data_IF_429412134427
#
_entry.id   IF_429412134427
#
_cell.length_a   1.000
_cell.length_b   1.000
_cell.length_c   1.000
_cell.angle_alpha   90.00
_cell.angle_beta   90.00
_cell.angle_gamma   90.00
#
_symmetry.space_group_name_H-M   'P 1'
#
loop_
_entity.id
_entity.type
_entity.pdbx_description
1 polymer ?
#
# COMPACT_ATOMS: atom_id res chain seq x y z
N UNK A 1 5.31 -0.27 17.89
CA UNK A 1 5.04 -1.57 17.32
C UNK A 1 3.34 -1.39 16.57
N UNK A 2 2.68 -1.11 17.98
CA UNK A 2 1.08 -0.84 17.51
C UNK A 2 0.97 0.02 16.81
N UNK A 3 1.73 1.16 16.29
CA UNK A 3 1.09 2.30 15.36
C UNK A 3 1.56 1.69 14.11
N UNK A 4 2.69 1.13 13.97
CA UNK A 4 2.92 0.31 12.69
C UNK A 4 2.42 -0.55 12.17
N UNK A 5 1.40 -1.22 12.85
CA UNK A 5 0.44 -2.59 12.89
C UNK A 5 -1.01 -2.02 11.91
N UNK A 6 -1.70 -0.78 13.21
CA UNK A 6 -2.48 0.17 12.63
C UNK A 6 -2.16 0.90 11.27
N UNK A 7 -1.11 1.51 10.89
CA UNK A 7 -1.14 1.96 9.51
C UNK A 7 -1.09 1.01 8.59
N UNK A 8 -0.59 -0.10 8.33
CA UNK A 8 -0.69 -1.28 7.75
C UNK A 8 -1.71 -1.69 7.51
N UNK A 9 -3.06 -1.67 8.17
CA UNK A 9 -4.52 -2.05 8.42
C UNK A 9 -5.20 -1.12 7.93
N UNK A 10 -4.79 0.77 7.70
CA UNK A 10 -5.30 1.31 7.01
C UNK A 10 -4.82 1.41 5.55
N UNK A 11 -3.80 1.13 5.22
CA UNK A 11 -3.04 0.94 3.68
C UNK A 11 -3.69 0.05 3.25
N UNK A 12 -3.99 -1.09 3.88
CA UNK A 12 -5.11 -2.63 3.53
C UNK A 12 -6.34 -2.39 3.15
N UNK A 13 -7.13 -1.30 4.08
CA UNK A 13 -8.17 -0.87 3.60
C UNK A 13 -8.46 0.07 2.31
N UNK A 14 -7.73 1.42 2.95
CA UNK A 14 -7.29 2.38 1.43
C UNK A 14 -7.26 1.68 0.14
N UNK A 15 -6.39 0.42 -0.14
CA UNK A 15 -6.12 -0.18 -1.58
C UNK A 15 -7.38 -1.39 -1.72
N UNK A 16 -8.02 -1.64 -1.01
CA UNK A 16 -8.96 -2.70 -0.95
C UNK A 16 -10.70 -1.78 -1.46
N UNK A 17 -10.70 -0.63 -0.73
CA UNK A 17 -11.37 0.69 -1.29
C UNK A 17 -10.90 1.16 -2.82
N UNK A 18 -9.89 1.44 -3.06
CA UNK A 18 -9.39 2.03 -4.18
C UNK A 18 -9.53 0.64 -5.57
N UNK A 19 -9.35 -0.20 -4.91
CA UNK A 19 -9.54 -1.64 -6.12
C UNK A 19 -11.30 -1.85 -6.70
N UNK A 20 -11.68 -1.27 -5.41
CA UNK A 20 -13.64 -1.38 -5.61
C UNK A 20 -13.47 0.03 -6.06
N UNK A 21 -13.62 0.87 -6.20
CA UNK A 21 -13.50 2.13 -6.74
C UNK A 21 -12.84 2.14 -8.21
N UNK A 22 -12.00 1.57 -8.34
CA UNK A 22 -11.36 1.49 -9.70
C UNK A 22 -12.15 0.52 -10.41
N UNK A 23 -13.10 -0.49 -10.36
CA UNK A 23 -13.74 -1.37 -11.07
C UNK A 23 -14.87 -0.47 -10.84
N UNK A 24 -15.45 0.22 -10.53
CA UNK A 24 -16.45 1.03 -10.88
C UNK A 24 -16.43 2.80 -11.42
N UNK A 25 -15.21 3.03 -11.83
CA UNK A 25 -15.12 3.90 -12.26
C UNK A 25 -15.31 4.32 -13.14
N UNK A 26 -15.76 5.71 -13.49
CA UNK A 26 -17.29 6.30 -14.32
C UNK A 26 -16.69 6.02 -15.72
N UNK A 27 -16.72 5.33 -16.79
CA UNK A 27 -17.15 5.58 -18.05
C UNK A 27 -17.21 4.07 -19.42
N UNK A 28 -16.68 2.96 -18.46
CA UNK A 28 -16.99 1.84 -18.51
C UNK A 28 -18.43 1.23 -18.63
N UNK A 29 -19.23 -0.08 -19.61
CA UNK A 29 -20.68 -0.87 -19.80
C UNK A 29 -20.15 -1.26 -18.00
N UNK A 30 -21.44 -1.47 -17.37
CA UNK A 30 -21.21 -2.34 -16.00
C UNK A 30 -20.66 -3.61 -16.26
N UNK A 31 -20.79 -4.06 -17.58
CA UNK A 31 -20.08 -5.70 -18.10
C UNK A 31 -18.28 -5.56 -17.91
N UNK A 32 -18.07 -4.14 -17.85
CA UNK A 32 -16.46 -4.25 -17.72
C UNK A 32 -16.18 -3.54 -16.37
N UNK A 33 -16.52 -3.38 -15.71
CA UNK A 33 -16.64 -3.44 -14.06
C UNK A 33 -16.75 -4.80 -13.61
N UNK A 34 -17.26 -5.52 -13.99
CA UNK A 34 -17.85 -7.09 -13.64
C UNK A 34 -16.61 -7.72 -13.91
N UNK A 35 -16.27 -7.45 -15.64
CA UNK A 35 -14.76 -8.15 -15.61
C UNK A 35 -13.56 -8.27 -15.19
N UNK A 36 -13.54 -6.40 -14.83
CA UNK A 36 -12.60 -6.32 -13.67
C UNK A 36 -12.21 -6.77 -12.25
N UNK A 37 -13.57 -6.77 -11.90
CA UNK A 37 -13.46 -7.45 -10.63
C UNK A 37 -13.48 -9.12 -10.28
N UNK A 38 -13.74 -9.68 -11.81
CA UNK A 38 -13.61 -11.29 -11.78
C UNK A 38 -11.97 -11.37 -11.75
N UNK A 39 -11.51 -10.48 -12.82
CA UNK A 39 -9.79 -10.66 -13.30
C UNK A 39 -8.98 -10.23 -11.52
N UNK A 40 -9.39 -8.83 -10.76
CA UNK A 40 -8.80 -8.97 -9.96
C UNK A 40 -8.84 -9.98 -8.64
N UNK A 41 -9.99 -10.63 -8.39
CA UNK A 41 -10.23 -12.22 -7.71
C UNK A 41 -9.86 -13.02 -7.98
N UNK A 42 -9.93 -13.31 -9.62
CA UNK A 42 -8.89 -14.42 -9.85
C UNK A 42 -7.62 -14.17 -9.83
N UNK A 43 -6.60 -12.65 -9.95
CA UNK A 43 -4.93 -12.48 -9.50
C UNK A 43 -4.78 -13.01 -8.27
N UNK A 44 -5.88 -12.27 -7.47
CA UNK A 44 -5.76 -12.74 -6.04
C UNK A 44 -5.56 -14.15 -5.70
N UNK A 45 -6.27 -14.84 -6.11
CA UNK A 45 -6.42 -16.49 -5.58
C UNK A 45 -5.42 -16.91 -6.68
N UNK A 46 -4.79 -16.72 -7.77
CA UNK A 46 -3.23 -17.14 -8.24
C UNK A 46 -2.16 -16.85 -7.39
N UNK A 47 -2.21 -15.47 -7.04
CA UNK A 47 -1.21 -14.73 -5.98
C UNK A 47 -0.97 -16.03 -4.68
N UNK A 48 -2.17 -16.03 -3.64
CA UNK A 48 -2.89 -16.73 -2.40
C UNK A 48 -1.94 -18.54 -3.11
N UNK A 49 -2.78 -19.17 -3.92
CA UNK A 49 -2.98 -20.35 -4.18
C UNK A 49 -1.52 -20.76 -4.39
N UNK A 50 -1.02 -20.40 -5.70
CA UNK A 50 0.10 -20.82 -6.54
C UNK A 50 1.58 -19.92 -5.60
N UNK A 51 1.43 -18.52 -5.60
CA UNK A 51 2.93 -17.81 -5.71
C UNK A 51 3.23 -17.99 -4.08
N UNK A 52 2.25 -17.62 -3.11
CA UNK A 52 2.49 -18.22 -1.80
C UNK A 52 2.85 -19.22 -1.37
N UNK A 53 2.75 -20.93 -1.95
CA UNK A 53 3.15 -22.14 -1.43
C UNK A 53 4.68 -22.15 -2.27
N UNK A 54 4.79 -21.86 -3.22
CA UNK A 54 5.75 -21.88 -3.94
C UNK A 54 7.28 -20.73 -3.29
N UNK A 55 6.47 -19.64 -2.97
CA UNK A 55 7.41 -18.69 -2.71
C UNK A 55 8.17 -19.65 -0.55
N UNK A 56 7.33 -19.96 -0.52
CA UNK A 56 7.30 -20.56 0.99
C UNK A 56 8.11 -22.16 1.16
N UNK A 57 8.02 -22.91 -0.58
CA UNK A 57 8.44 -24.02 -0.60
C UNK A 57 10.54 -23.63 -0.77
N UNK A 58 10.51 -22.83 -1.76
CA UNK A 58 11.63 -22.38 -1.85
C UNK A 58 12.26 -21.82 -0.90
N UNK A 59 11.54 -20.53 0.37
CA UNK A 59 12.30 -20.54 1.41
C UNK A 59 12.65 -21.80 2.41
N UNK A 60 12.11 -22.58 2.93
CA UNK A 60 11.97 -23.84 3.43
C UNK A 60 12.89 -24.38 2.40
N UNK A 61 13.30 -24.41 1.46
CA UNK A 61 14.55 -25.45 0.92
C UNK A 61 16.51 -24.40 0.85
N UNK A 62 15.97 -23.42 0.69
CA UNK A 62 17.51 -23.06 1.34
C UNK A 62 17.63 -22.43 2.78
N UNK A 63 16.61 -22.20 3.72
CA UNK A 63 16.72 -22.57 4.93
C UNK A 63 17.47 -24.00 5.16
N UNK A 64 17.03 -24.92 4.84
CA UNK A 64 17.83 -26.29 4.92
C UNK A 64 19.24 -26.08 4.65
N UNK A 65 19.67 -25.58 3.98
CA UNK A 65 21.00 -25.47 3.37
C UNK A 65 21.67 -24.10 4.08
N UNK A 66 21.24 -24.03 5.55
CA UNK A 66 21.94 -22.87 6.63
C UNK A 66 22.58 -21.57 5.12
N UNK A 67 21.40 -21.16 4.10
CA UNK A 67 21.54 -20.09 3.31
C UNK A 67 20.50 -19.51 3.83
N UNK A 68 20.47 -18.93 4.82
CA UNK A 68 18.84 -18.36 5.13
C UNK A 68 18.50 -16.84 4.15
N UNK A 69 19.70 -16.27 3.53
CA UNK A 69 19.33 -15.12 2.69
C UNK A 69 19.98 -15.14 1.68
N UNK A 70 19.48 -16.24 0.71
CA UNK A 70 20.31 -16.17 -0.65
C UNK A 70 19.69 -14.80 -1.30
N UNK A 71 20.47 -14.08 -2.03
CA UNK A 71 20.21 -12.89 -3.23
C UNK A 71 19.35 -13.02 -4.12
N UNK A 72 19.48 -14.35 -4.24
CA UNK A 72 18.95 -14.87 -5.36
C UNK A 72 16.94 -14.42 -5.34
N UNK A 73 16.83 -15.11 -3.65
CA UNK A 73 15.45 -14.97 -3.66
C UNK A 73 14.76 -13.64 -3.08
N UNK A 74 15.68 -12.60 -2.90
CA UNK A 74 15.69 -11.36 -2.59
C UNK A 74 14.99 -10.52 -3.96
N UNK A 75 15.95 -10.93 -5.01
CA UNK A 75 15.48 -10.40 -6.23
C UNK A 75 14.96 -11.37 -6.63
N UNK A 76 14.55 -12.04 -6.73
CA UNK A 76 13.18 -13.32 -6.81
C UNK A 76 11.85 -12.13 -6.60
N UNK A 77 11.83 -12.16 -5.17
CA UNK A 77 10.94 -11.36 -4.35
C UNK A 77 10.16 -9.81 -4.96
N UNK A 78 11.44 -9.30 -5.63
CA UNK A 78 11.39 -7.91 -6.33
C UNK A 78 10.81 -7.89 -7.90
N UNK A 79 11.15 -8.62 -8.60
CA UNK A 79 10.52 -9.40 -9.97
C UNK A 79 9.34 -9.62 -9.31
N UNK A 80 9.11 -10.29 -8.48
CA UNK A 80 7.61 -10.36 -8.38
C UNK A 80 6.37 -9.54 -7.83
N UNK A 81 7.75 -8.45 -7.37
CA UNK A 81 6.83 -6.89 -7.19
C UNK A 81 6.53 -6.61 -7.67
N UNK A 82 7.10 -6.39 -8.71
CA UNK A 82 7.12 -5.51 -10.18
C UNK A 82 6.31 -6.63 -11.16
N UNK A 83 6.42 -7.42 -11.31
CA UNK A 83 5.19 -7.95 -12.48
C UNK A 83 3.83 -8.01 -11.82
N UNK A 84 3.50 -8.39 -10.48
CA UNK A 84 2.70 -7.87 -9.66
C UNK A 84 1.72 -6.45 -10.02
N UNK A 85 2.53 -5.43 -9.78
CA UNK A 85 2.52 -4.17 -9.96
C UNK A 85 2.09 -4.12 -11.25
N UNK A 86 2.37 -4.55 -12.50
CA UNK A 86 2.56 -3.95 -13.63
C UNK A 86 1.45 -4.84 -14.60
N UNK A 87 0.88 -6.12 -13.96
CA UNK A 87 0.00 -6.46 -14.54
C UNK A 87 -1.48 -6.26 -13.93
N UNK A 88 -1.65 -5.73 -12.54
CA UNK A 88 -2.65 -5.09 -12.33
C UNK A 88 -2.76 -3.59 -12.42
N UNK A 89 -1.95 -3.07 -13.23
CA UNK A 89 -2.09 -2.16 -13.90
C UNK A 89 -2.80 -2.03 -15.56
N UNK A 90 -1.90 -3.52 -16.10
CA UNK A 90 -2.51 -3.36 -17.35
C UNK A 90 -4.21 -3.88 -17.09
N UNK A 91 -4.44 -4.65 -16.42
CA UNK A 91 -6.16 -5.05 -15.68
C UNK A 91 -6.89 -3.78 -15.32
N UNK A 92 -6.13 -2.49 -15.61
CA UNK A 92 -7.42 -1.36 -15.20
C UNK A 92 -7.05 -1.19 -13.53
N UNK A 93 -6.51 -1.43 -13.05
CA UNK A 93 -6.71 -1.13 -11.28
C UNK A 93 -5.11 -0.16 -11.12
N UNK A 94 -5.11 0.23 -10.01
CA UNK A 94 -3.73 0.68 -9.41
C UNK A 94 -2.88 0.00 -9.10
N UNK A 95 -1.50 -0.17 -9.39
CA UNK A 95 -0.08 -0.79 -9.75
C UNK A 95 0.24 -0.93 -7.96
N UNK A 96 -0.22 -0.02 -7.32
CA UNK A 96 0.45 -0.41 -5.60
C UNK A 96 -0.74 -1.53 -5.44
N UNK A 97 -1.91 -1.63 -5.97
CA UNK A 97 -2.05 -3.03 -5.40
C UNK A 97 -1.70 -4.44 -5.61
N UNK A 98 -1.27 -4.45 -6.67
CA UNK A 98 -0.73 -5.50 -7.43
C UNK A 98 0.92 -5.44 -6.08
N UNK A 99 1.61 -4.51 -5.98
CA UNK A 99 2.78 -4.47 -5.45
C UNK A 99 2.37 -5.08 -4.08
N UNK A 100 1.00 -4.64 -3.66
CA UNK A 100 0.60 -4.61 -1.84
C UNK A 100 -0.12 -6.11 -2.04
N UNK A 101 -0.41 -6.72 -3.10
CA UNK A 101 -0.69 -8.20 -2.41
C UNK A 101 0.02 -9.10 -2.78
N UNK A 102 1.48 -8.90 -3.67
CA UNK A 102 2.78 -9.69 -3.77
C UNK A 102 3.54 -9.85 -2.62
N UNK A 103 3.96 -8.37 -1.78
CA UNK A 103 4.50 -8.31 -0.67
C UNK A 103 3.60 -8.90 0.62
N UNK A 104 1.85 -9.30 0.50
CA UNK A 104 1.43 -10.57 1.44
C UNK A 104 1.80 -11.66 0.83
N UNK A 105 2.16 -12.32 -0.16
CA UNK A 105 2.38 -13.37 -0.32
C UNK A 105 4.15 -13.91 -0.02
N UNK A 106 5.19 -12.99 0.18
CA UNK A 106 6.55 -12.97 1.30
C UNK A 106 6.22 -14.18 2.59
N UNK A 107 7.32 -14.85 2.61
CA UNK A 107 7.01 -15.94 3.87
C UNK A 107 7.76 -14.92 4.93
N UNK A 108 7.16 -14.81 6.54
CA UNK A 108 7.11 -13.93 7.03
C UNK A 108 8.20 -14.58 8.27
N UNK A 109 8.82 -16.25 7.96
CA UNK A 109 9.59 -16.25 9.05
C UNK A 109 10.94 -16.62 8.02
N UNK A 110 11.87 -16.44 9.57
CA UNK A 110 13.51 -16.29 8.95
C UNK A 110 13.68 -15.07 8.53
N UNK A 111 15.10 -14.66 8.41
CA UNK A 111 15.62 -13.46 8.24
C UNK A 111 15.24 -12.24 6.99
N UNK A 112 14.40 -13.24 6.11
CA UNK A 112 14.08 -12.96 4.64
C UNK A 112 13.53 -11.59 4.51
N UNK A 113 12.45 -11.45 5.55
CA UNK A 113 11.90 -10.07 5.61
C UNK A 113 12.37 -8.92 5.96
N UNK A 114 13.22 -9.16 7.07
CA UNK A 114 14.24 -7.70 7.78
C UNK A 114 15.20 -7.31 6.59
N UNK A 115 16.06 -8.49 5.85
CA UNK A 115 16.99 -8.49 5.09
C UNK A 115 15.99 -7.79 3.53
N UNK A 116 14.89 -8.21 3.04
CA UNK A 116 14.22 -7.15 1.81
C UNK A 116 13.44 -5.89 2.52
N UNK A 117 13.24 -5.89 4.08
CA UNK A 117 12.59 -4.32 4.48
C UNK A 117 13.98 -3.57 4.33
N UNK A 118 15.14 -3.93 5.12
CA UNK A 118 16.43 -2.89 4.83
C UNK A 118 16.74 -2.38 4.10
N UNK A 119 16.46 -3.56 2.39
CA UNK A 119 17.25 -3.05 1.53
C UNK A 119 16.26 -2.17 0.94
N UNK A 120 14.97 -2.14 0.50
CA UNK A 120 14.27 -1.61 0.14
C UNK A 120 13.33 -0.34 0.70
N UNK A 121 13.93 -0.53 1.83
CA UNK A 121 14.13 1.10 2.76
C UNK A 121 15.18 1.81 2.70
N UNK A 122 16.17 1.34 2.25
CA UNK A 122 17.57 1.84 2.20
C UNK A 122 17.10 3.17 1.00
N UNK A 123 16.70 2.13 -0.54
CA UNK A 123 16.20 2.49 -1.58
C UNK A 123 15.30 4.07 -1.66
N UNK A 124 14.37 3.33 -0.79
CA UNK A 124 12.92 4.40 -0.61
C UNK A 124 13.54 5.56 0.06
N UNK A 125 13.89 5.62 1.18
CA UNK A 125 14.05 7.01 2.02
C UNK A 125 15.12 7.44 1.16
N UNK A 126 16.43 6.80 0.50
CA UNK A 126 17.07 7.85 0.24
C UNK A 126 17.20 8.41 -1.24
N UNK A 127 16.24 7.96 -2.23
CA UNK A 127 15.77 7.48 -3.26
C UNK A 127 14.56 8.56 -3.59
N UNK A 128 14.03 7.32 -3.51
CA UNK A 128 12.64 7.70 -3.83
C UNK A 128 11.54 8.65 -3.24
N UNK A 129 11.93 9.03 -1.55
CA UNK A 129 11.40 9.70 -0.98
C UNK A 129 11.83 11.28 -0.63
N UNK A 130 13.15 11.69 -1.52
CA UNK A 130 13.53 13.08 -2.11
C UNK A 130 12.67 13.02 -3.33
N UNK A 131 12.73 12.52 -4.22
CA UNK A 131 12.18 12.65 -5.73
C UNK A 131 10.79 12.83 -5.65
N UNK A 132 10.37 12.09 -4.91
CA UNK A 132 8.51 12.08 -4.31
C UNK A 132 7.84 13.62 -3.95
N UNK A 133 8.97 14.20 -3.05
CA UNK A 133 8.95 15.77 -2.05
C UNK A 133 9.25 16.78 -3.85
N UNK A 134 10.18 16.18 -4.04
CA UNK A 134 10.49 17.20 -5.39
C UNK A 134 9.69 17.51 -6.38
N UNK A 135 9.19 16.48 -7.04
CA UNK A 135 7.66 16.36 -8.03
C UNK A 135 6.56 16.67 -7.33
N UNK A 136 6.55 16.87 -6.10
CA UNK A 136 5.10 17.32 -5.44
C UNK A 136 5.55 18.68 -5.39
N UNK A 137 6.29 19.16 -4.96
CA UNK A 137 6.97 21.34 -4.78
C UNK A 137 6.79 21.42 -6.23
N UNK A 138 7.51 20.64 -7.42
CA UNK A 138 7.73 21.23 -8.65
C UNK A 138 5.87 21.42 -9.29
N UNK A 139 4.95 20.82 -9.06
CA UNK A 139 3.89 20.42 -9.26
C UNK A 139 2.98 21.58 -8.61
N UNK A 140 3.16 22.42 -7.55
CA UNK A 140 2.65 23.16 -6.57
C UNK A 140 2.47 24.67 -7.38
N UNK A 141 1.90 25.13 -7.88
CA UNK A 141 2.04 26.24 -8.53
C UNK A 141 1.06 27.13 -7.67
N UNK A 142 2.20 28.05 -6.81
CA UNK A 142 1.84 28.84 -6.05
C UNK A 142 1.25 29.96 -6.24
N UNK A 143 1.73 30.41 -7.43
CA UNK A 143 0.56 31.80 -8.33
C UNK A 143 -0.50 31.35 -8.49
N UNK A 144 -1.33 30.15 -8.85
CA UNK A 144 -2.50 29.99 -8.71
C UNK A 144 -3.50 30.59 -7.46
N UNK A 145 -2.68 30.59 -6.12
CA UNK A 145 -2.74 30.59 -5.11
C UNK A 145 -3.09 32.39 -4.87
N UNK A 146 -2.87 33.26 -5.72
CA UNK A 146 -3.12 34.84 -5.94
C UNK A 146 -4.61 35.35 -4.97
N UNK A 147 -5.84 34.28 -5.25
CA UNK A 147 -7.19 35.30 -4.80
C UNK A 147 -7.42 34.56 -3.52
N UNK A 148 -7.89 35.87 -2.74
CA UNK A 148 -8.65 34.92 -1.47
C UNK A 148 -9.69 34.05 -1.63
N UNK A 149 -10.29 33.71 -2.14
CA UNK A 149 -10.87 32.42 -2.50
C UNK A 149 -9.92 31.33 -2.11
N UNK A 150 -8.71 31.11 -2.93
CA UNK A 150 -7.92 29.57 -2.97
C UNK A 150 -7.43 29.33 -1.62
N UNK A 151 -7.04 30.92 -1.06
CA UNK A 151 -6.44 30.28 0.39
C UNK A 151 -7.48 29.77 1.54
N UNK A 152 -8.76 30.74 1.33
CA UNK A 152 -10.22 29.75 1.90
C UNK A 152 -9.82 28.51 1.47
N UNK A 153 -10.25 27.83 0.44
CA UNK A 153 -10.42 26.63 0.10
C UNK A 153 -9.36 25.48 0.76
N UNK A 154 -8.38 26.41 0.64
CA UNK A 154 -6.69 25.30 1.05
C UNK A 154 -6.83 25.32 2.70
N UNK A 155 -7.20 26.14 3.69
CA UNK A 155 -7.59 26.28 4.92
C UNK A 155 -8.43 25.14 5.30
N UNK A 156 -9.91 25.50 4.48
CA UNK A 156 -11.02 24.67 5.33
C UNK A 156 -10.41 22.84 4.61
N UNK A 157 -9.89 23.06 3.86
CA UNK A 157 -9.29 21.11 3.23
C UNK A 157 -8.59 21.22 4.17
N UNK A 158 -7.56 21.69 4.74
CA UNK A 158 -6.90 21.54 5.88
C UNK A 158 -7.27 20.90 7.01
N UNK A 159 -8.28 21.67 7.36
CA UNK A 159 -8.75 21.74 8.57
C UNK A 159 -10.07 20.35 8.06
N UNK A 160 -10.54 19.70 7.39
CA UNK A 160 -11.58 18.83 6.88
C UNK A 160 -10.60 17.96 7.01
N UNK A 161 -9.39 17.62 6.59
CA UNK A 161 -8.44 16.81 5.88
C UNK A 161 -8.06 16.09 7.72
N UNK A 162 -7.33 17.02 8.91
CA UNK A 162 -7.57 16.95 10.14
C UNK A 162 -8.57 16.52 10.61
N UNK A 163 -9.33 16.82 10.56
CA UNK A 163 -10.97 16.60 11.50
C UNK A 163 -11.39 14.95 10.52
N UNK A 164 -11.13 14.58 9.31
CA UNK A 164 -11.34 13.16 9.09
C UNK A 164 -10.28 12.02 9.66
N UNK A 165 -8.74 12.70 9.44
CA UNK A 165 -8.33 11.85 10.58
C UNK A 165 -8.09 11.77 12.12
N UNK A 166 -8.42 13.03 12.81
CA UNK A 166 -8.29 12.87 14.22
C UNK A 166 -9.64 12.31 14.70
N UNK A 167 -10.80 12.72 14.19
CA UNK A 167 -12.29 12.11 14.80
C UNK A 167 -12.91 10.56 14.83
N UNK A 168 -12.50 9.98 13.88
CA UNK A 168 -12.22 8.23 13.76
C UNK A 168 -11.74 7.68 14.83
N UNK A 169 -9.99 7.59 14.91
CA UNK A 169 -9.52 7.57 15.87
C UNK A 169 -10.00 7.88 17.57
N UNK A 170 -10.48 9.40 17.80
CA UNK A 170 -10.94 9.78 19.06
C UNK A 170 -12.27 9.17 19.43
N UNK A 171 -12.35 8.65 18.33
CA UNK A 171 -14.56 8.20 18.51
C UNK A 171 -14.03 7.16 19.04
N UNK A 172 -13.05 6.08 18.04
CA UNK A 172 -13.21 4.65 18.11
C UNK A 172 -12.35 4.38 19.86
N UNK A 173 -11.65 5.49 20.01
CA UNK A 173 -10.81 5.14 21.30
C UNK A 173 -11.52 4.91 22.63
N UNK A 174 -12.50 5.85 22.58
CA UNK A 174 -13.79 6.38 23.38
C UNK A 174 -14.21 5.18 23.45
N UNK A 175 -14.93 4.46 22.48
CA UNK A 175 -15.85 3.30 22.53
C UNK A 175 -15.02 2.11 23.05
N UNK A 176 -13.99 1.97 22.33
CA UNK A 176 -13.43 0.83 23.15
C UNK A 176 -12.41 0.97 24.48
N UNK A 177 -11.99 2.13 25.11
CA UNK A 177 -11.64 2.25 25.93
C UNK A 177 -11.97 2.78 26.70
N UNK A 178 -13.03 2.72 27.94
CA UNK A 178 -13.61 3.74 29.33
C UNK A 178 -12.28 4.78 29.71
N UNK A 179 -11.71 5.47 28.78
CA UNK A 179 -10.41 6.60 29.72
C UNK A 179 -10.43 7.79 28.77
N UNK A 180 -10.09 8.92 29.75
CA UNK A 180 -10.20 10.17 29.21
C UNK A 180 -9.12 10.54 27.99
N UNK A 181 -10.17 11.80 27.42
CA UNK A 181 -9.75 12.09 26.11
C UNK A 181 -8.28 12.46 25.73
N UNK A 182 -7.34 12.83 27.31
CA UNK A 182 -5.67 13.26 27.53
C UNK A 182 -4.91 12.33 27.03
N UNK A 183 -5.44 11.01 26.88
CA UNK A 183 -4.48 10.32 26.45
C UNK A 183 -4.39 9.76 24.91
N UNK A 184 -4.91 10.26 24.09
CA UNK A 184 -5.53 9.77 22.60
C UNK A 184 -4.74 10.71 21.63
N UNK A 185 -4.51 12.24 22.21
CA UNK A 185 -3.75 13.12 21.57
C UNK A 185 -2.56 12.80 21.69
#
# INVERSE_FOLDING_TARGET
VQTISLAAVEDIVVWVILAIASAFSLGGSALQGLYTLLLTLAFIAIMFLIIRPILNWIHRYYLRKNNDTNVYLVVGCFLLLVIAAFTTEVMGIHAFFGAFVSGLCIPRKGSLVEFLGLRIQLIVVEFFLPLYFANSGLHTHLNLMNNGKAWWTLIVLILLASIAKIVPVTLVSKLCSRRPWFYCL
#
